data_IF_621717915488
#
_entry.id   IF_621717915488
#
_cell.length_a   1.000
_cell.length_b   1.000
_cell.length_c   1.000
_cell.angle_alpha   90.00
_cell.angle_beta   90.00
_cell.angle_gamma   90.00
#
_symmetry.space_group_name_H-M   'P 1'
#
loop_
_entity.id
_entity.type
_entity.pdbx_description
1 polymer ?
#
# COMPACT_ATOMS: atom_id res chain seq x y z
N UNK A 1 -1.51 -32.35 -26.73
CA UNK A 1 -2.98 -32.57 -26.16
C UNK A 1 -3.74 -31.05 -25.64
N UNK A 2 -3.06 -30.34 -26.47
CA UNK A 2 -3.09 -29.04 -26.00
C UNK A 2 -4.43 -28.59 -26.09
N UNK A 3 -4.93 -28.93 -27.53
CA UNK A 3 -6.21 -28.10 -28.27
C UNK A 3 -7.68 -28.31 -26.52
N UNK A 4 -7.43 -29.26 -26.17
CA UNK A 4 -8.62 -29.49 -25.27
C UNK A 4 -8.62 -28.42 -23.66
N UNK A 5 -7.13 -28.45 -23.22
CA UNK A 5 -6.87 -27.61 -21.91
C UNK A 5 -7.51 -25.55 -23.06
N UNK A 6 -7.11 -25.76 -23.68
CA UNK A 6 -7.13 -23.92 -24.45
C UNK A 6 -8.98 -24.28 -24.67
N UNK A 7 -9.41 -25.09 -24.96
CA UNK A 7 -10.79 -25.44 -25.26
C UNK A 7 -11.62 -25.02 -23.78
N UNK A 8 -11.16 -25.41 -22.83
CA UNK A 8 -11.57 -25.38 -21.30
C UNK A 8 -10.85 -24.18 -20.82
N UNK A 9 -10.11 -23.52 -20.84
CA UNK A 9 -9.52 -21.98 -20.40
C UNK A 9 -10.52 -20.92 -21.19
N UNK A 10 -10.44 -21.14 -22.83
CA UNK A 10 -11.64 -20.19 -23.04
C UNK A 10 -13.15 -20.55 -23.01
N UNK A 11 -13.77 -21.11 -22.51
CA UNK A 11 -15.28 -21.70 -21.80
C UNK A 11 -15.14 -21.01 -20.41
N UNK A 12 -13.95 -20.90 -19.47
CA UNK A 12 -13.58 -20.58 -18.13
C UNK A 12 -14.07 -19.21 -18.40
N UNK A 13 -13.08 -18.23 -19.13
CA UNK A 13 -13.04 -17.09 -19.19
C UNK A 13 -14.72 -16.74 -19.81
N UNK A 14 -15.41 -17.24 -20.67
CA UNK A 14 -16.38 -16.75 -21.44
C UNK A 14 -17.32 -16.82 -19.90
N UNK A 15 -17.49 -18.13 -19.01
CA UNK A 15 -18.25 -17.96 -18.33
C UNK A 15 -18.17 -17.04 -17.19
N UNK A 16 -16.91 -16.21 -16.45
CA UNK A 16 -16.50 -15.91 -16.50
C UNK A 16 -17.15 -14.48 -16.46
N UNK A 17 -16.66 -14.04 -17.53
CA UNK A 17 -17.48 -12.92 -18.31
C UNK A 17 -18.92 -13.03 -18.34
N UNK A 18 -19.52 -13.57 -18.21
CA UNK A 18 -20.93 -13.55 -18.48
C UNK A 18 -21.70 -13.87 -17.09
N UNK A 19 -20.91 -14.58 -15.88
CA UNK A 19 -21.43 -14.46 -14.67
C UNK A 19 -21.01 -12.58 -14.31
N UNK A 20 -20.04 -12.58 -14.17
CA UNK A 20 -19.82 -10.77 -14.37
C UNK A 20 -20.77 -9.87 -14.98
N UNK A 21 -21.01 -9.73 -16.32
CA UNK A 21 -22.73 -9.46 -16.98
C UNK A 21 -23.57 -9.71 -16.65
N UNK A 22 -24.02 -11.08 -15.90
CA UNK A 22 -25.30 -10.96 -15.10
C UNK A 22 -25.66 -10.75 -13.66
N UNK A 23 -24.60 -9.93 -13.31
CA UNK A 23 -24.90 -9.70 -11.75
C UNK A 23 -25.79 -8.35 -11.80
N UNK A 24 -26.98 -8.83 -10.62
CA UNK A 24 -27.79 -7.36 -10.87
C UNK A 24 -27.43 -6.20 -9.85
N UNK A 25 -26.46 -6.66 -9.10
CA UNK A 25 -26.03 -4.97 -8.51
C UNK A 25 -25.22 -4.17 -9.68
N UNK A 26 -25.05 -4.51 -11.10
CA UNK A 26 -24.09 -4.07 -11.95
C UNK A 26 -24.72 -3.90 -13.02
N UNK A 27 -25.55 -3.56 -13.49
CA UNK A 27 -26.40 -2.86 -15.06
C UNK A 27 -26.21 -1.24 -14.49
N UNK A 28 -25.32 -0.61 -15.43
CA UNK A 28 -25.45 0.46 -16.66
C UNK A 28 -25.73 -0.61 -17.41
N UNK A 29 -26.87 0.21 -18.07
CA UNK A 29 -27.32 -0.13 -19.96
C UNK A 29 -26.04 -0.03 -20.44
N UNK A 30 -25.43 -1.41 -20.73
CA UNK A 30 -24.07 -1.29 -21.79
C UNK A 30 -25.30 -2.36 -22.68
N UNK A 31 -25.31 -1.95 -23.47
CA UNK A 31 -26.27 -2.72 -24.79
C UNK A 31 -24.99 -2.56 -26.03
N UNK A 32 -23.74 -3.01 -25.20
CA UNK A 32 -22.72 -3.53 -25.52
C UNK A 32 -21.91 -5.05 -24.91
N UNK A 33 -20.81 -5.24 -25.57
CA UNK A 33 -20.40 -6.71 -24.94
C UNK A 33 -19.15 -6.91 -24.16
N UNK A 34 -19.28 -6.71 -22.64
CA UNK A 34 -18.47 -6.24 -21.86
C UNK A 34 -16.76 -7.16 -22.39
N UNK A 35 -17.07 -8.38 -23.00
CA UNK A 35 -15.89 -8.97 -23.61
C UNK A 35 -15.12 -8.43 -24.78
N UNK A 36 -16.14 -7.12 -25.67
CA UNK A 36 -15.33 -6.75 -26.50
C UNK A 36 -14.88 -5.24 -26.08
N UNK A 37 -15.28 -4.80 -25.12
CA UNK A 37 -14.91 -3.63 -24.21
C UNK A 37 -13.58 -3.81 -23.13
N UNK A 38 -13.49 -5.17 -22.86
CA UNK A 38 -12.14 -5.48 -22.24
C UNK A 38 -10.77 -6.08 -23.16
N UNK A 39 -11.02 -5.31 -24.58
CA UNK A 39 -10.61 -6.09 -25.56
C UNK A 39 -9.70 -4.71 -26.14
N UNK A 40 -10.45 -3.95 -25.85
CA UNK A 40 -9.94 -2.01 -26.55
C UNK A 40 -8.41 -1.64 -26.02
N UNK A 41 -7.89 -1.07 -26.79
CA UNK A 41 -6.47 -0.49 -26.47
C UNK A 41 -6.54 0.52 -25.28
N UNK A 42 -7.21 1.56 -25.47
CA UNK A 42 -7.83 2.16 -25.02
C UNK A 42 -8.53 1.73 -23.70
N UNK A 43 -8.75 2.86 -22.41
CA UNK A 43 -9.51 2.48 -21.68
C UNK A 43 -11.31 2.49 -22.14
N UNK A 44 -11.89 1.92 -21.59
CA UNK A 44 -13.35 1.99 -21.77
C UNK A 44 -14.07 3.12 -21.92
N UNK A 45 -14.75 3.54 -22.59
CA UNK A 45 -15.31 5.38 -21.97
C UNK A 45 -15.71 5.14 -20.79
N UNK A 46 -16.85 4.21 -20.54
CA UNK A 46 -17.37 4.31 -19.53
C UNK A 46 -16.61 3.64 -18.14
N UNK A 47 -15.35 3.08 -18.41
CA UNK A 47 -14.71 3.05 -17.11
C UNK A 47 -13.55 3.50 -16.45
N UNK A 48 -12.95 3.89 -15.15
CA UNK A 48 -12.48 4.45 -14.28
C UNK A 48 -11.16 3.56 -14.34
N UNK A 49 -10.19 3.76 -14.46
CA UNK A 49 -8.50 2.96 -14.11
C UNK A 49 -8.29 2.79 -12.32
N UNK A 50 -9.00 1.91 -12.28
CA UNK A 50 -8.40 1.09 -10.54
C UNK A 50 -7.01 0.92 -10.32
N UNK A 51 -6.36 0.26 -11.56
CA UNK A 51 -4.58 -0.11 -11.14
C UNK A 51 -4.34 -0.73 -12.00
N UNK A 52 -3.26 -2.19 -11.97
CA UNK A 52 -2.74 -2.65 -12.88
C UNK A 52 -3.04 -4.08 -12.23
N UNK A 53 -2.49 -4.93 -12.80
CA UNK A 53 -2.96 -6.83 -12.61
C UNK A 53 -1.96 -7.13 -13.39
N UNK A 54 -0.99 -8.38 -13.44
CA UNK A 54 -0.66 -9.46 -14.36
C UNK A 54 -1.51 -10.37 -14.43
N UNK A 55 -1.49 -10.91 -15.60
CA UNK A 55 -2.53 -12.24 -16.01
C UNK A 55 -2.52 -13.06 -15.15
N UNK A 56 -1.82 -13.64 -14.44
CA UNK A 56 -1.29 -14.86 -13.56
C UNK A 56 -1.55 -14.56 -12.23
N UNK A 57 -1.72 -12.80 -11.18
CA UNK A 57 -2.13 -12.79 -10.21
C UNK A 57 -3.45 -12.50 -10.17
N UNK A 58 -4.06 -12.25 -11.53
CA UNK A 58 -5.87 -11.83 -11.88
C UNK A 58 -6.35 -13.43 -11.69
N UNK A 59 -5.49 -14.28 -12.26
CA UNK A 59 -6.21 -15.50 -12.28
C UNK A 59 -6.50 -16.20 -10.92
N UNK A 60 -5.04 -16.26 -10.17
CA UNK A 60 -4.53 -16.65 -9.01
C UNK A 60 -5.87 -16.03 -8.01
N UNK A 61 -6.25 -14.74 -8.31
CA UNK A 61 -7.20 -13.96 -7.33
C UNK A 61 -8.69 -14.57 -7.06
N UNK A 62 -8.84 -14.91 -8.99
CA UNK A 62 -10.39 -15.76 -9.12
C UNK A 62 -9.88 -17.12 -8.59
N UNK A 63 -9.42 -18.08 -8.36
CA UNK A 63 -9.19 -19.02 -8.20
C UNK A 63 -9.32 -19.25 -6.29
N UNK A 64 -8.84 -18.65 -5.95
CA UNK A 64 -8.50 -18.47 -4.54
C UNK A 64 -9.99 -18.59 -3.34
N UNK A 65 -11.01 -18.60 -3.80
CA UNK A 65 -12.46 -18.01 -3.03
C UNK A 65 -13.64 -18.99 -3.25
N UNK A 66 -13.92 -19.26 -2.88
CA UNK A 66 -15.41 -20.65 -2.76
C UNK A 66 -16.58 -19.79 -2.61
N UNK A 67 -16.67 -18.53 -2.17
CA UNK A 67 -17.97 -18.10 -2.01
C UNK A 67 -18.48 -17.58 -3.05
N UNK A 68 -19.17 -17.84 -4.20
CA UNK A 68 -19.61 -16.88 -5.42
C UNK A 68 -21.51 -16.78 -5.03
N UNK A 69 -21.72 -15.61 -5.24
CA UNK A 69 -22.90 -15.93 -4.87
C UNK A 69 -23.70 -16.52 -6.73
N UNK A 70 -25.01 -17.51 -6.25
CA UNK A 70 -25.86 -17.54 -7.07
C UNK A 70 -26.18 -16.67 -8.48
N UNK A 71 -26.21 -16.78 -9.37
CA UNK A 71 -26.10 -17.80 -10.40
C UNK A 71 -24.93 -17.94 -11.10
N UNK A 72 -23.89 -17.12 -10.16
CA UNK A 72 -21.92 -17.64 -10.45
C UNK A 72 -21.88 -19.37 -11.09
N UNK A 73 -21.59 -19.98 -12.12
CA UNK A 73 -21.19 -20.84 -13.30
C UNK A 73 -19.56 -21.19 -13.11
N UNK A 74 -18.87 -19.91 -13.26
CA UNK A 74 -17.46 -20.23 -13.00
C UNK A 74 -16.85 -20.84 -11.70
N UNK A 75 -17.13 -20.72 -10.74
CA UNK A 75 -17.04 -21.26 -9.63
C UNK A 75 -16.66 -23.07 -9.79
N UNK A 76 -17.72 -23.68 -10.47
CA UNK A 76 -18.14 -25.02 -11.15
C UNK A 76 -17.14 -25.34 -11.85
N UNK A 77 -16.87 -24.11 -12.80
CA UNK A 77 -16.10 -24.55 -14.10
C UNK A 77 -14.57 -24.80 -13.43
N UNK A 78 -13.83 -24.22 -12.05
CA UNK A 78 -12.61 -24.28 -11.21
C UNK A 78 -13.10 -25.88 -10.97
N UNK A 79 -14.12 -25.83 -10.20
CA UNK A 79 -13.88 -27.49 -9.60
C UNK A 79 -13.80 -28.14 -10.68
N UNK A 80 -14.21 -28.49 -11.37
CA UNK A 80 -14.47 -29.16 -12.78
C UNK A 80 -12.82 -29.62 -13.33
N UNK A 81 -12.23 -28.27 -13.33
CA UNK A 81 -10.69 -28.04 -13.97
C UNK A 81 -10.03 -29.09 -12.42
N UNK A 82 -9.92 -28.68 -11.22
CA UNK A 82 -9.44 -29.13 -10.30
C UNK A 82 -9.43 -31.06 -10.37
N UNK A 83 -11.17 -31.33 -10.61
CA UNK A 83 -11.09 -32.83 -10.91
C UNK A 83 -10.73 -33.41 -11.90
N UNK A 84 -10.08 -32.46 -12.80
CA UNK A 84 -9.86 -32.99 -14.43
C UNK A 84 -8.06 -33.09 -13.28
N UNK A 85 -7.76 -33.12 -12.72
CA UNK A 85 -6.29 -33.21 -12.02
C UNK A 85 -5.26 -31.66 -12.82
N UNK A 86 -6.02 -30.72 -13.15
CA UNK A 86 -5.45 -29.47 -14.11
C UNK A 86 -5.44 -28.32 -13.06
N UNK A 87 -3.68 -27.79 -12.94
CA UNK A 87 -4.32 -26.39 -12.35
C UNK A 87 -4.81 -25.10 -13.16
N UNK A 88 -6.14 -24.88 -12.01
CA UNK A 88 -7.00 -23.56 -12.61
C UNK A 88 -6.24 -22.81 -12.72
N UNK A 89 -5.08 -21.71 -12.05
CA UNK A 89 -4.25 -20.68 -13.02
C UNK A 89 -3.80 -21.03 -14.16
N UNK A 90 -3.09 -22.20 -14.61
CA UNK A 90 -2.62 -21.97 -15.59
C UNK A 90 -3.75 -22.06 -16.97
N UNK A 91 -4.96 -23.10 -16.75
CA UNK A 91 -6.14 -23.11 -17.23
C UNK A 91 -6.74 -21.50 -18.10
N UNK A 92 -6.38 -21.28 -16.87
CA UNK A 92 -7.35 -19.46 -17.49
C UNK A 92 -6.41 -18.49 -18.10
N UNK A 93 -4.85 -18.52 -17.47
CA UNK A 93 -3.95 -17.77 -18.53
C UNK A 93 -4.34 -17.84 -19.62
N UNK A 94 -4.75 -19.32 -20.31
CA UNK A 94 -4.67 -19.64 -21.67
C UNK A 94 -5.56 -19.26 -22.00
N UNK A 95 -6.83 -18.96 -20.99
CA UNK A 95 -8.03 -18.59 -22.21
C UNK A 95 -7.58 -17.11 -22.01
N UNK A 96 -7.39 -16.20 -20.92
CA UNK A 96 -7.02 -14.69 -20.90
C UNK A 96 -5.91 -14.22 -22.16
N UNK A 97 -5.01 -14.98 -22.26
CA UNK A 97 -4.00 -14.68 -23.39
C UNK A 97 -4.74 -14.99 -24.61
N UNK A 98 -5.73 -15.79 -24.95
CA UNK A 98 -6.67 -16.38 -25.76
C UNK A 98 -7.38 -15.28 -26.62
N UNK A 99 -7.99 -14.60 -25.44
CA UNK A 99 -8.87 -13.14 -25.87
C UNK A 99 -7.95 -12.30 -26.14
N UNK A 100 -7.08 -11.79 -25.34
CA UNK A 100 -5.78 -10.62 -25.57
C UNK A 100 -6.53 -9.89 -24.53
N UNK A 101 -7.40 -9.91 -23.46
CA UNK A 101 -8.13 -8.49 -22.65
C UNK A 101 -6.39 -8.14 -22.52
N UNK A 102 -6.93 -6.59 -22.59
CA UNK A 102 -6.14 -5.82 -22.12
C UNK A 102 -6.62 -5.09 -20.81
N UNK A 103 -8.21 -5.25 -20.69
CA UNK A 103 -8.53 -4.37 -19.28
C UNK A 103 -9.64 -5.86 -18.31
N UNK A 104 -9.60 -5.62 -17.21
CA UNK A 104 -10.31 -6.36 -16.25
C UNK A 104 -11.11 -5.67 -15.26
N UNK A 105 -12.52 -6.14 -15.40
CA UNK A 105 -13.08 -5.62 -13.94
C UNK A 105 -12.49 -5.87 -12.75
N UNK A 106 -12.24 -4.11 -11.72
CA UNK A 106 -11.67 -4.34 -10.37
C UNK A 106 -12.67 -5.16 -9.51
N UNK A 107 -12.68 -6.83 -10.21
CA UNK A 107 -13.68 -7.41 -8.45
C UNK A 107 -12.83 -7.58 -7.64
N UNK A 108 -13.78 -7.24 -6.46
CA UNK A 108 -13.31 -7.24 -5.16
C UNK A 108 -13.95 -8.28 -4.21
N UNK A 109 -12.99 -9.04 -3.65
CA UNK A 109 -13.46 -9.94 -2.23
C UNK A 109 -14.48 -10.14 -1.67
N UNK A 110 -14.59 -8.85 -0.94
CA UNK A 110 -15.07 -8.37 0.46
C UNK A 110 -16.25 -7.24 0.16
N UNK A 111 -17.43 -7.56 0.53
CA UNK A 111 -18.27 -6.21 0.57
C UNK A 111 -18.04 -5.35 1.39
N UNK A 112 -18.63 -4.28 1.60
CA UNK A 112 -18.63 -2.74 2.33
C UNK A 112 -19.25 -3.38 4.12
N UNK A 113 -19.74 -4.93 4.23
CA UNK A 113 -19.92 -5.40 5.30
C UNK A 113 -18.54 -6.21 5.81
N UNK A 114 -17.78 -6.29 4.76
CA UNK A 114 -16.68 -7.40 5.25
C UNK A 114 -17.07 -8.89 5.09
N UNK A 115 -18.27 -9.36 4.19
CA UNK A 115 -18.57 -10.66 4.11
C UNK A 115 -18.08 -11.15 2.47
N UNK A 116 -17.18 -12.19 2.67
CA UNK A 116 -16.63 -12.76 1.56
C UNK A 116 -17.53 -13.03 0.45
N UNK A 117 -17.93 -12.03 -0.54
CA UNK A 117 -18.66 -12.99 -1.95
C UNK A 117 -17.63 -11.59 -2.93
N UNK A 118 -17.93 -12.11 -4.04
CA UNK A 118 -17.10 -11.58 -5.42
C UNK A 118 -18.26 -10.72 -5.39
N UNK A 119 -17.96 -9.18 -5.92
CA UNK A 119 -18.65 -8.07 -6.77
C UNK A 119 -17.46 -7.26 -6.82
N UNK A 120 -18.25 -6.43 -8.22
CA UNK A 120 -17.52 -5.95 -8.71
C UNK A 120 -18.19 -4.30 -8.10
N UNK A 121 -17.32 -3.37 -7.70
CA UNK A 121 -17.73 -2.13 -7.13
C UNK A 121 -17.96 -1.26 -7.96
N UNK A 122 -18.94 0.07 -8.82
CA UNK A 122 -19.03 1.23 -9.43
C UNK A 122 -18.59 1.15 -11.09
N UNK A 123 -17.36 1.24 -11.60
CA UNK A 123 -17.44 0.99 -13.15
C UNK A 123 -15.49 0.90 -12.88
N UNK A 124 -15.05 0.73 -12.29
CA UNK A 124 -13.60 0.18 -12.03
C UNK A 124 -13.20 -1.04 -12.33
N UNK A 125 -12.22 -0.61 -13.73
CA UNK A 125 -11.27 -1.74 -14.34
C UNK A 125 -9.96 -1.94 -13.94
N UNK A 126 -8.81 -2.90 -14.36
CA UNK A 126 -8.03 -2.93 -13.91
C UNK A 126 -6.79 -3.17 -15.03
N UNK A 127 -6.19 -2.60 -15.50
CA UNK A 127 -5.27 -2.87 -16.78
C UNK A 127 -4.60 -4.21 -16.71
N UNK A 128 -4.58 -5.02 -17.64
CA UNK A 128 -4.27 -6.24 -17.45
C UNK A 128 -2.63 -6.47 -18.00
N UNK A 129 -1.82 -6.63 -17.53
CA UNK A 129 -0.46 -6.78 -18.27
C UNK A 129 -0.19 -8.06 -18.50
N UNK A 130 0.52 -8.31 -19.58
CA UNK A 130 1.12 -9.51 -19.89
C UNK A 130 2.33 -9.97 -18.62
N UNK A 131 2.56 -11.14 -18.74
CA UNK A 131 4.36 -11.21 -18.30
C UNK A 131 4.89 -10.63 -19.23
N UNK A 132 5.87 -9.60 -19.98
CA UNK A 132 6.34 -8.71 -20.79
C UNK A 132 7.98 -9.56 -20.83
N UNK A 133 8.02 -10.64 -21.64
CA UNK A 133 9.49 -10.97 -21.92
C UNK A 133 10.15 -9.53 -22.38
N UNK A 134 9.85 -8.47 -22.46
CA UNK A 134 10.81 -7.42 -22.36
C UNK A 134 11.64 -7.45 -21.24
N UNK A 135 12.51 -7.16 -21.48
CA UNK A 135 14.16 -7.43 -20.42
C UNK A 135 14.43 -6.20 -20.16
N UNK A 136 13.57 -5.09 -20.42
CA UNK A 136 13.73 -3.76 -19.81
C UNK A 136 13.87 -3.49 -18.35
N UNK A 137 14.46 -3.50 -17.48
CA UNK A 137 14.44 -3.12 -16.05
C UNK A 137 13.62 -2.22 -15.57
N UNK A 138 12.90 -1.46 -15.86
CA UNK A 138 12.14 -0.34 -16.04
C UNK A 138 10.33 -1.46 -16.11
N UNK A 139 10.29 -2.12 -17.02
CA UNK A 139 9.27 -2.92 -17.32
C UNK A 139 9.00 -4.13 -16.00
N UNK A 140 10.11 -4.80 -15.38
CA UNK A 140 10.26 -5.53 -14.32
C UNK A 140 9.88 -5.14 -13.49
N UNK A 141 10.62 -3.45 -12.71
CA UNK A 141 10.32 -2.62 -12.13
C UNK A 141 9.14 -2.25 -11.34
N UNK A 142 8.05 -1.82 -12.64
CA UNK A 142 6.98 -1.47 -13.15
C UNK A 142 5.65 -2.78 -12.51
N UNK A 143 6.11 -4.37 -13.38
CA UNK A 143 5.05 -5.20 -13.00
C UNK A 143 5.54 -5.78 -11.56
N UNK A 144 6.89 -6.20 -10.82
CA UNK A 144 7.13 -6.33 -9.47
C UNK A 144 6.71 -5.20 -8.06
N UNK A 145 6.67 -3.81 -8.77
CA UNK A 145 5.91 -2.82 -8.56
C UNK A 145 4.25 -3.16 -7.42
N UNK A 146 3.55 -3.77 -9.05
CA UNK A 146 2.07 -4.15 -9.01
C UNK A 146 2.00 -4.96 -8.59
N UNK A 147 2.56 -6.48 -8.48
CA UNK A 147 2.77 -7.39 -7.98
C UNK A 147 2.45 -7.09 -6.53
N UNK A 148 3.90 -6.43 -5.77
CA UNK A 148 4.08 -6.11 -4.74
C UNK A 148 2.69 -5.54 -3.28
N UNK A 149 1.69 -4.80 -4.48
CA UNK A 149 0.98 -3.92 -3.78
C UNK A 149 -0.13 -4.90 -3.57
N UNK A 150 -0.44 -5.76 -4.87
CA UNK A 150 -1.30 -6.45 -5.13
C UNK A 150 -1.57 -7.95 -3.40
N UNK A 151 0.25 -7.78 -3.61
CA UNK A 151 0.41 -9.09 -2.29
C UNK A 151 -0.20 -8.24 -0.72
N UNK A 152 0.65 -6.98 -0.34
CA UNK A 152 0.12 -6.32 0.03
C UNK A 152 -1.35 -6.40 0.66
N UNK A 153 -2.29 -5.84 -0.37
CA UNK A 153 -3.63 -5.66 -0.05
C UNK A 153 -3.92 -7.64 0.04
N UNK A 154 -3.88 -8.81 -0.86
CA UNK A 154 -4.33 -9.71 -0.54
C UNK A 154 -4.20 -10.17 1.15
N UNK A 155 -2.60 -9.85 1.41
CA UNK A 155 -2.24 -10.38 3.28
C UNK A 155 -3.03 -9.20 3.73
N UNK A 156 -3.29 -8.34 3.10
CA UNK A 156 -4.09 -6.59 4.09
C UNK A 156 -3.39 -6.70 4.82
N UNK A 157 -1.53 -6.35 4.89
CA UNK A 157 -0.79 -5.57 5.20
C UNK A 157 -1.13 -4.04 5.42
N UNK A 158 -1.53 -3.72 4.30
CA UNK A 158 -1.85 -1.88 4.07
C UNK A 158 -3.37 -1.80 3.22
N UNK A 159 -3.86 -0.20 3.65
CA UNK A 159 -5.08 -0.35 2.81
C UNK A 159 -4.98 0.43 1.74
N UNK A 160 -5.15 -0.13 0.29
CA UNK A 160 -5.52 0.24 -1.04
C UNK A 160 -5.59 1.37 -1.37
N UNK A 161 -6.68 2.38 -0.40
CA UNK A 161 -7.34 3.57 -0.78
C UNK A 161 -5.33 5.00 -0.70
N UNK A 162 -4.66 4.73 0.17
CA UNK A 162 -3.34 5.03 -0.46
C UNK A 162 -2.74 5.10 -1.82
N UNK A 163 -2.77 3.94 -2.06
CA UNK A 163 -1.88 3.42 -3.81
C UNK A 163 -2.81 3.95 -4.53
N UNK A 164 -4.77 3.84 -4.60
CA UNK A 164 -5.49 4.44 -5.74
C UNK A 164 -4.83 6.07 -6.06
N UNK A 165 -4.82 6.56 -5.15
CA UNK A 165 -4.70 8.48 -5.10
C UNK A 165 -3.18 8.09 -6.66
N UNK A 166 -2.23 7.68 -6.01
CA UNK A 166 -1.15 7.05 -7.22
C UNK A 166 -1.76 6.55 -8.19
N UNK A 167 -2.32 5.54 -8.12
CA UNK A 167 -2.78 4.77 -9.73
C UNK A 167 -3.25 5.74 -10.40
N UNK A 168 -4.40 6.81 -9.99
CA UNK A 168 -4.96 7.60 -10.75
C UNK A 168 -4.27 8.42 -11.37
N UNK A 169 -2.97 9.37 -10.82
CA UNK A 169 -2.41 10.10 -11.32
C UNK A 169 -1.34 9.76 -12.41
N UNK A 170 -0.58 8.94 -11.67
CA UNK A 170 0.32 7.88 -12.31
C UNK A 170 0.38 6.55 -13.16
N UNK A 171 -0.13 6.23 -14.54
CA UNK A 171 -0.64 4.66 -15.12
C UNK A 171 0.51 3.70 -14.44
N UNK A 172 1.49 4.30 -13.84
CA UNK A 172 2.87 2.87 -13.76
C UNK A 172 3.36 3.45 -11.92
N UNK A 173 2.17 3.49 -10.86
CA UNK A 173 3.35 3.82 -9.61
C UNK A 173 4.45 2.59 -9.36
N UNK A 174 5.80 3.51 -9.29
CA UNK A 174 6.66 2.13 -8.88
C UNK A 174 6.89 2.82 -7.60
N UNK A 175 7.60 1.37 -6.97
CA UNK A 175 8.11 1.75 -5.38
C UNK A 175 9.73 2.25 -5.70
N UNK A 176 10.17 3.36 -4.89
CA UNK A 176 11.49 4.20 -5.43
C UNK A 176 12.71 3.34 -5.50
N UNK A 177 12.66 2.59 -4.59
CA UNK A 177 13.37 1.36 -3.99
C UNK A 177 13.83 -0.06 -4.72
N UNK A 178 12.43 -0.03 -5.80
CA UNK A 178 12.32 -1.02 -6.57
C UNK A 178 13.52 -1.76 -7.50
N UNK A 179 13.87 -0.42 -8.40
CA UNK A 179 14.94 -1.11 -9.24
C UNK A 179 15.99 -1.27 -8.48
N UNK A 180 16.10 -1.11 -7.23
CA UNK A 180 17.75 -0.67 -7.19
C UNK A 180 17.80 -2.67 -5.80
N UNK A 181 16.57 -2.76 -5.79
CA UNK A 181 16.53 -3.87 -5.41
C UNK A 181 16.47 -5.04 -6.31
N UNK A 182 16.26 -5.01 -7.29
CA UNK A 182 15.84 -6.00 -8.38
C UNK A 182 17.41 -6.33 -9.14
N UNK A 183 17.88 -5.58 -9.16
CA UNK A 183 18.74 -4.59 -9.46
C UNK A 183 20.36 -5.73 -8.78
N UNK A 184 20.22 -5.14 -7.66
CA UNK A 184 20.78 -6.07 -6.30
C UNK A 184 20.71 -7.61 -6.25
N UNK A 185 19.43 -7.65 -6.91
CA UNK A 185 19.11 -9.66 -6.58
C UNK A 185 18.78 -10.18 -7.84
N UNK A 186 19.66 -9.77 -8.54
CA UNK A 186 19.75 -10.13 -9.87
C UNK A 186 20.36 -11.37 -10.22
N UNK A 187 21.68 -11.76 -9.54
CA UNK A 187 21.97 -12.56 -9.17
C UNK A 187 21.95 -13.99 -8.24
N UNK A 188 20.44 -13.59 -7.39
CA UNK A 188 20.32 -14.30 -6.56
C UNK A 188 18.94 -15.46 -7.34
N UNK A 189 19.01 -16.40 -7.49
CA UNK A 189 18.67 -17.44 -7.82
C UNK A 189 17.04 -18.38 -7.32
N UNK A 190 16.96 -17.35 -7.27
CA UNK A 190 14.95 -17.28 -6.56
C UNK A 190 14.42 -17.81 -7.31
N UNK A 191 12.97 -18.43 -7.09
CA UNK A 191 11.74 -18.61 -7.95
C UNK A 191 10.90 -17.15 -7.54
N UNK A 192 10.07 -16.90 -8.79
CA UNK A 192 9.29 -15.71 -9.06
C UNK A 192 8.37 -15.33 -7.67
N UNK A 193 8.17 -16.51 -6.99
CA UNK A 193 6.88 -16.42 -5.80
C UNK A 193 7.93 -16.55 -4.48
N UNK A 194 9.11 -16.47 -4.47
CA UNK A 194 9.94 -16.41 -3.40
C UNK A 194 10.82 -14.71 -3.40
N UNK A 195 11.13 -13.91 -4.50
CA UNK A 195 11.31 -13.30 -4.98
C UNK A 195 10.48 -12.26 -4.47
N UNK A 196 8.94 -12.62 -4.82
CA UNK A 196 7.89 -11.52 -4.67
C UNK A 196 7.62 -11.69 -2.85
N UNK A 197 7.59 -12.53 -2.71
CA UNK A 197 7.86 -12.53 -0.75
C UNK A 197 8.83 -11.25 -0.14
N UNK A 198 10.00 -11.67 -0.85
CA UNK A 198 11.18 -11.23 -0.51
C UNK A 198 11.07 -9.44 -0.52
N UNK A 199 10.52 -8.86 -1.74
CA UNK A 199 10.16 -7.88 -2.49
C UNK A 199 9.48 -7.11 -1.54
N UNK A 200 8.07 -7.69 -1.30
CA UNK A 200 7.08 -7.45 -0.81
C UNK A 200 7.22 -7.31 1.09
N UNK A 201 7.96 -7.67 1.61
CA UNK A 201 8.78 -7.73 3.11
C UNK A 201 9.77 -6.65 2.77
N UNK A 202 10.15 -6.10 1.98
CA UNK A 202 11.27 -5.33 2.03
C UNK A 202 10.43 -3.94 1.99
N UNK A 203 9.45 -3.94 0.97
CA UNK A 203 8.32 -2.81 0.75
C UNK A 203 7.59 -2.44 1.58
N UNK A 204 7.56 -3.32 2.87
CA UNK A 204 6.48 -3.05 4.12
C UNK A 204 7.40 -2.11 5.03
N UNK A 205 9.48 -2.60 4.79
CA UNK A 205 10.57 -1.78 5.68
C UNK A 205 9.70 -0.51 5.03
N UNK A 206 10.36 -0.30 3.69
CA UNK A 206 10.46 1.12 3.17
C UNK A 206 8.97 2.48 3.59
N UNK A 207 8.15 1.23 3.56
CA UNK A 207 6.63 1.63 3.93
C UNK A 207 6.44 2.43 5.17
N UNK A 208 7.19 1.67 6.58
CA UNK A 208 7.83 2.12 7.57
C UNK A 208 8.13 3.28 7.39
N UNK A 209 9.85 3.31 6.97
CA UNK A 209 10.38 4.52 6.68
C UNK A 209 10.02 5.07 6.62
N UNK A 210 9.04 5.57 5.65
CA UNK A 210 8.04 6.69 4.80
C UNK A 210 6.95 6.89 5.57
N UNK A 211 6.81 6.42 7.15
CA UNK A 211 5.77 6.35 8.19
C UNK A 211 4.38 5.83 7.49
N UNK A 212 4.15 4.74 6.64
CA UNK A 212 2.98 4.61 5.59
C UNK A 212 2.43 3.26 6.99
N UNK A 213 1.09 3.39 6.95
CA UNK A 213 0.39 1.68 7.60
C UNK A 213 1.01 0.81 7.43
N UNK A 214 1.63 0.28 8.01
CA UNK A 214 1.62 -1.14 7.76
C UNK A 214 0.98 -2.38 8.82
N UNK A 215 -0.14 -3.26 8.72
CA UNK A 215 -0.51 -3.92 9.83
C UNK A 215 0.37 -4.69 10.89
N UNK A 216 1.18 -4.61 11.64
CA UNK A 216 1.73 -5.12 12.64
C UNK A 216 1.65 -6.63 12.93
N UNK A 217 0.63 -7.02 13.30
CA UNK A 217 0.43 -8.80 13.64
C UNK A 217 0.86 -9.29 12.46
N UNK A 218 0.22 -8.94 10.95
CA UNK A 218 0.47 -10.10 9.83
C UNK A 218 2.02 -9.25 9.45
N UNK A 219 2.56 -8.63 9.29
CA UNK A 219 4.16 -7.96 8.81
C UNK A 219 4.69 -9.10 10.03
N UNK A 220 4.59 -9.40 10.94
CA UNK A 220 5.12 -10.17 12.08
C UNK A 220 4.85 -11.56 11.43
N UNK A 221 3.52 -11.72 11.37
CA UNK A 221 4.31 -13.54 10.33
C UNK A 221 4.63 -13.56 9.43
N UNK A 222 4.59 -12.50 7.92
CA UNK A 222 5.22 -12.69 7.02
C UNK A 222 6.79 -12.59 7.23
N UNK A 223 7.23 -11.67 8.47
CA UNK A 223 8.53 -11.48 9.03
C UNK A 223 9.19 -13.40 8.81
N UNK A 224 8.74 -13.88 9.91
CA UNK A 224 8.47 -14.82 10.79
C UNK A 224 8.78 -15.77 9.44
N UNK A 225 7.63 -15.79 8.74
CA UNK A 225 7.55 -16.78 7.40
C UNK A 225 9.00 -16.59 6.42
N UNK A 226 9.29 -15.56 6.15
CA UNK A 226 10.58 -15.52 5.92
C UNK A 226 11.83 -15.96 6.00
N UNK A 227 11.97 -15.83 7.52
CA UNK A 227 13.55 -15.86 7.92
C UNK A 227 12.77 -17.30 8.07
N UNK A 228 11.63 -18.36 8.36
CA UNK A 228 12.07 -19.91 8.58
C UNK A 228 12.13 -20.41 7.14
N UNK A 229 11.42 -19.90 5.94
CA UNK A 229 11.79 -20.67 4.81
C UNK A 229 12.62 -20.44 4.11
N UNK A 230 13.97 -19.04 4.47
CA UNK A 230 15.14 -18.70 3.54
C UNK A 230 16.08 -18.22 4.81
N UNK A 231 16.48 -19.50 5.23
CA UNK A 231 17.49 -19.08 6.41
C UNK A 231 18.75 -18.21 6.36
N UNK A 232 19.21 -16.87 6.84
CA UNK A 232 20.16 -15.86 6.57
C UNK A 232 19.81 -14.79 5.70
N UNK A 233 18.58 -15.46 5.21
CA UNK A 233 17.94 -14.26 4.43
C UNK A 233 18.27 -12.31 5.07
N UNK A 234 18.20 -12.57 5.88
CA UNK A 234 18.98 -10.76 6.43
C UNK A 234 20.74 -10.47 6.22
N UNK A 235 21.76 -11.59 6.44
CA UNK A 235 22.52 -11.62 5.86
C UNK A 235 22.78 -11.54 4.52
N UNK A 236 22.42 -11.98 3.83
CA UNK A 236 22.20 -11.90 2.14
C UNK A 236 21.64 -10.33 2.38
N UNK A 237 20.52 -10.01 2.22
CA UNK A 237 20.18 -9.08 2.27
C UNK A 237 21.35 -7.55 2.74
N UNK A 238 22.33 -7.75 3.76
CA UNK A 238 22.66 -7.20 4.26
C UNK A 238 23.86 -7.37 3.61
N UNK A 239 24.71 -8.32 3.09
CA UNK A 239 26.06 -8.29 2.06
C UNK A 239 25.79 -7.44 0.83
N UNK A 240 24.67 -7.68 0.03
CA UNK A 240 23.70 -7.35 -1.22
C UNK A 240 23.50 -5.42 -0.79
N UNK A 241 23.72 -5.11 0.84
CA UNK A 241 23.47 -3.64 0.96
C UNK A 241 21.98 -3.16 0.46
N UNK A 242 21.10 -3.70 0.58
CA UNK A 242 19.42 -3.76 0.75
C UNK A 242 19.29 -3.17 1.98
N UNK A 243 19.57 -4.18 3.07
CA UNK A 243 19.54 -4.15 4.27
C UNK A 243 20.92 -3.49 5.34
N UNK A 244 20.35 -2.64 6.22
CA UNK A 244 21.77 -1.80 6.62
C UNK A 244 21.79 -2.55 8.01
N UNK A 245 23.09 -2.14 8.63
CA UNK A 245 23.38 -2.82 9.94
C UNK A 245 22.34 -1.82 11.22
N UNK A 246 21.12 -0.83 10.97
CA UNK A 246 20.75 -0.34 11.61
C UNK A 246 19.41 -1.03 11.84
N UNK A 247 18.48 -0.81 12.71
CA UNK A 247 17.13 -1.34 13.43
C UNK A 247 16.15 -0.31 13.03
N UNK A 248 15.22 -0.78 12.59
CA UNK A 248 13.95 0.63 12.82
C UNK A 248 13.32 0.37 13.92
N UNK A 249 13.57 1.70 14.77
CA UNK A 249 12.82 2.02 16.02
C UNK A 249 11.77 2.23 16.15
N UNK A 250 10.70 2.57 15.24
CA UNK A 250 9.20 2.50 15.37
C UNK A 250 8.86 1.38 15.95
N UNK A 251 9.75 -0.30 15.47
CA UNK A 251 9.01 -1.32 16.35
C UNK A 251 9.47 -1.80 17.38
N UNK A 252 8.64 -2.34 18.78
CA UNK A 252 9.05 -2.42 19.44
C UNK A 252 9.18 -3.93 20.09
N UNK A 253 8.77 -4.85 19.33
CA UNK A 253 8.98 -6.27 18.91
C UNK A 253 9.12 -7.07 17.88
N UNK A 254 9.75 -6.57 17.10
CA UNK A 254 10.38 -7.10 16.03
C UNK A 254 11.59 -6.75 15.39
N UNK A 255 12.63 -7.87 15.29
CA UNK A 255 14.34 -7.17 15.27
C UNK A 255 14.36 -7.23 13.37
N UNK A 256 14.07 -5.88 13.41
CA UNK A 256 13.98 -5.53 11.78
C UNK A 256 15.28 -4.60 11.32
N UNK A 257 15.87 -5.07 10.53
CA UNK A 257 17.00 -3.50 9.85
C UNK A 257 16.11 -2.40 9.15
N UNK A 258 16.31 -1.61 8.93
CA UNK A 258 16.02 -0.50 7.87
C UNK A 258 16.81 -0.90 6.31
N UNK A 259 16.20 -0.43 5.28
CA UNK A 259 16.97 -0.58 4.24
C UNK A 259 17.72 0.29 3.90
N UNK A 260 18.74 -0.18 2.98
CA UNK A 260 20.42 0.80 3.04
C UNK A 260 20.14 2.26 2.72
N UNK A 261 21.01 3.03 3.09
CA UNK A 261 20.90 3.92 2.66
C UNK A 261 21.29 5.25 1.27
N UNK A 262 21.91 3.40 0.39
CA UNK A 262 21.47 3.72 -1.51
C UNK A 262 20.89 3.33 -1.83
N UNK A 263 19.69 2.96 -1.29
CA UNK A 263 18.43 3.16 -2.03
C UNK A 263 17.23 4.55 -2.04
N UNK A 264 17.24 4.56 -2.94
CA UNK A 264 16.04 5.51 -2.64
C UNK A 264 14.30 5.34 -2.06
N UNK A 265 14.91 6.11 -1.10
CA UNK A 265 13.65 5.84 0.07
C UNK A 265 12.35 6.81 -0.34
N UNK A 266 12.54 8.09 -1.29
CA UNK A 266 11.38 9.07 -0.88
C UNK A 266 10.66 8.85 -1.89
N UNK A 267 9.05 8.19 -1.34
CA UNK A 267 8.00 7.93 -2.03
C UNK A 267 7.69 9.56 -2.77
N UNK A 268 7.58 9.96 -4.02
CA UNK A 268 7.28 10.72 -4.65
C UNK A 268 5.61 11.33 -4.08
N UNK A 269 5.46 12.14 -3.51
CA UNK A 269 3.92 13.01 -3.29
C UNK A 269 3.28 13.29 -4.48
N UNK A 270 1.93 12.92 -4.73
CA UNK A 270 0.84 12.51 -5.90
C UNK A 270 0.98 14.32 -6.10
N UNK A 271 1.61 14.38 -7.29
CA UNK A 271 1.59 16.29 -8.22
C UNK A 271 -0.16 16.28 -8.33
N UNK A 272 -0.81 16.85 -7.54
CA UNK A 272 -2.09 17.31 -7.44
C UNK A 272 -2.25 18.02 -8.24
N UNK A 273 -2.99 17.88 -9.68
CA UNK A 273 -3.28 18.63 -10.96
C UNK A 273 -3.91 19.76 -10.11
N UNK A 274 -3.70 21.17 -9.85
CA UNK A 274 -4.07 22.55 -9.52
C UNK A 274 -5.30 22.87 -10.68
N UNK A 275 -6.44 22.46 -10.47
CA UNK A 275 -7.19 23.01 -11.31
C UNK A 275 -6.96 24.72 -11.21
N UNK A 276 -6.59 25.16 -12.27
CA UNK A 276 -6.32 26.28 -12.52
C UNK A 276 -7.90 27.06 -13.14
N UNK A 277 -8.60 27.08 -12.09
CA UNK A 277 -9.83 27.80 -12.16
C UNK A 277 -9.37 29.12 -11.48
N UNK A 278 -9.52 30.11 -12.46
CA UNK A 278 -9.07 31.82 -12.11
C UNK A 278 -10.03 32.48 -11.60
N UNK A 279 -9.90 32.80 -10.55
CA UNK A 279 -10.75 33.56 -9.43
C UNK A 279 -9.80 35.31 -9.29
N UNK A 280 -9.72 35.98 -9.87
CA UNK A 280 -9.10 37.06 -9.09
C UNK A 280 -9.93 37.92 -8.20
N UNK A 281 -9.21 38.97 -7.26
CA UNK A 281 -10.68 39.67 -6.32
C UNK A 281 -10.57 38.94 -5.30
N UNK A 282 -10.82 39.53 -4.14
CA UNK A 282 -10.08 40.36 -3.06
C UNK A 282 -10.01 39.93 -1.76
N UNK A 283 -9.27 40.51 -0.92
CA UNK A 283 -8.60 41.85 -0.56
C UNK A 283 -7.26 41.26 0.53
N UNK A 284 -6.80 42.25 0.65
CA UNK A 284 -5.66 42.60 1.45
C UNK A 284 -5.44 43.00 2.82
N UNK A 285 -4.13 42.12 3.76
CA UNK A 285 -3.96 43.14 4.62
C UNK A 285 -2.94 42.19 5.42
N UNK A 286 -1.81 41.51 5.39
CA UNK A 286 -0.39 42.63 5.98
C UNK A 286 0.42 42.41 6.95
N UNK A 287 1.69 42.72 6.92
CA UNK A 287 2.34 41.94 7.98
C UNK A 287 2.61 40.69 9.03
N UNK A 288 3.52 39.88 8.54
CA UNK A 288 5.24 40.77 9.13
C UNK A 288 6.14 39.75 8.20
N UNK A 289 7.25 40.47 8.25
CA UNK A 289 8.52 39.98 7.55
C UNK A 289 9.75 39.61 8.87
N UNK A 290 10.21 38.67 8.92
CA UNK A 290 11.11 38.08 9.06
C UNK A 290 12.30 37.51 8.36
N UNK A 291 12.39 38.25 7.83
CA UNK A 291 14.36 37.73 7.21
C UNK A 291 15.35 37.15 8.19
N UNK A 292 15.83 35.82 8.17
CA UNK A 292 17.16 35.36 8.37
C UNK A 292 17.59 34.81 7.66
N UNK A 293 18.19 35.19 6.51
CA UNK A 293 19.83 34.51 5.49
C UNK A 293 20.64 34.73 7.11
N UNK A 294 21.32 32.84 7.10
CA UNK A 294 22.61 33.60 7.42
C UNK A 294 23.86 32.41 6.42
N UNK A 295 24.28 33.17 5.62
CA UNK A 295 25.43 32.63 4.46
C UNK A 295 26.66 32.83 5.97
N UNK A 296 27.16 31.41 5.30
CA UNK A 296 28.96 31.31 5.05
C UNK A 296 29.83 30.18 4.75
N UNK A 297 29.83 30.43 3.64
CA UNK A 297 30.54 29.08 3.09
C UNK A 297 32.44 28.76 3.66
N UNK A 298 33.39 27.55 3.34
CA UNK A 298 34.38 27.33 3.79
C UNK A 298 34.58 26.09 2.98
N UNK A 299 35.81 26.04 2.10
CA UNK A 299 36.11 24.55 1.51
C UNK A 299 36.64 23.64 3.04
N UNK A 300 37.00 22.31 2.20
CA UNK A 300 38.21 21.75 2.50
C UNK A 300 38.78 21.24 3.14
N UNK A 301 39.52 19.66 3.50
CA UNK A 301 40.65 19.42 3.49
C UNK A 301 40.57 17.82 3.82
N UNK A 302 40.77 16.63 3.84
CA UNK A 302 41.01 15.34 3.65
C UNK A 302 41.91 14.97 5.05
N UNK A 303 41.63 13.67 5.81
CA UNK A 303 42.55 13.34 6.25
C UNK A 303 41.85 11.41 7.12
N UNK A 304 42.42 10.71 6.78
CA UNK A 304 41.90 9.12 7.06
C UNK A 304 41.86 8.97 8.72
N UNK A 305 41.24 7.62 8.83
CA UNK A 305 41.70 6.63 10.19
C UNK A 305 41.12 6.56 11.64
N UNK A 306 40.38 5.70 11.53
CA UNK A 306 39.37 5.49 13.40
C UNK A 306 40.18 5.57 14.50
N UNK A 307 39.73 5.79 15.80
CA UNK A 307 38.86 5.14 16.15
C UNK A 307 38.16 5.85 17.55
N UNK A 308 37.04 5.32 18.07
CA UNK A 308 36.22 4.64 19.37
C UNK A 308 35.41 5.01 19.48
N UNK A 309 34.36 4.62 20.52
CA UNK A 309 33.23 4.64 20.88
C UNK A 309 32.79 4.97 21.55
N UNK A 310 31.85 6.40 21.26
CA UNK A 310 31.45 7.38 22.90
C UNK A 310 29.87 7.57 22.01
N UNK A 311 28.85 7.28 23.23
CA UNK A 311 27.07 7.19 23.10
C UNK A 311 27.07 8.17 22.55
N UNK A 312 25.72 8.62 22.73
CA UNK A 312 24.87 9.87 22.70
C UNK A 312 25.15 11.14 21.63
N UNK A 313 24.41 11.40 20.69
CA UNK A 313 23.87 12.62 20.12
C UNK A 313 22.37 12.43 19.94
N UNK A 314 21.54 12.74 20.77
CA UNK A 314 20.24 12.95 21.00
C UNK A 314 18.92 13.60 19.96
N UNK A 315 19.19 12.91 19.38
CA UNK A 315 17.94 13.21 18.25
C UNK A 315 16.59 14.01 18.54
N UNK A 316 16.57 15.16 18.97
CA UNK A 316 15.62 15.49 19.29
C UNK A 316 14.10 14.64 19.07
N UNK A 317 13.53 14.67 20.29
CA UNK A 317 12.34 13.59 20.21
C UNK A 317 10.77 14.13 19.57
N UNK A 318 11.29 13.63 18.01
CA UNK A 318 9.85 14.33 17.37
C UNK A 318 8.10 13.53 18.44
N UNK A 319 7.23 14.33 18.42
CA UNK A 319 5.82 13.77 18.88
C UNK A 319 5.54 12.45 19.02
N UNK A 320 4.97 12.38 20.14
CA UNK A 320 4.97 10.54 20.52
C UNK A 320 3.53 11.18 20.52
N UNK A 321 2.77 11.20 19.01
CA UNK A 321 1.55 10.90 19.16
C UNK A 321 0.98 9.37 19.36
N UNK A 322 -0.22 9.05 20.43
CA UNK A 322 -0.71 7.58 21.08
C UNK A 322 -1.78 7.19 19.85
N UNK A 323 -1.53 6.22 19.25
CA UNK A 323 -2.72 5.34 18.44
C UNK A 323 -4.27 5.54 18.77
N UNK A 324 -5.04 6.21 17.91
CA UNK A 324 -6.56 5.95 18.24
C UNK A 324 -6.61 4.94 18.53
N UNK A 325 -7.65 4.51 19.33
CA UNK A 325 -8.13 3.29 19.99
C UNK A 325 -7.71 3.14 21.26
N UNK A 326 -6.12 3.10 21.56
CA UNK A 326 -6.15 2.84 22.79
C UNK A 326 -6.23 2.79 23.85
N UNK A 327 -6.81 2.12 24.91
CA UNK A 327 -7.90 2.31 26.01
C UNK A 327 -6.92 2.46 27.47
N UNK A 328 -5.57 2.87 26.84
CA UNK A 328 -4.86 3.18 28.78
C UNK A 328 -5.48 4.36 29.32
N UNK A 329 -5.30 3.36 30.61
CA UNK A 329 -5.27 4.93 31.26
C UNK A 329 -5.36 6.50 31.35
N UNK A 330 -5.73 7.73 32.01
CA UNK A 330 -4.81 8.84 31.70
C UNK A 330 -3.76 8.72 33.12
N UNK A 331 -2.58 8.82 32.87
CA UNK A 331 -1.37 9.40 33.29
C UNK A 331 -1.66 11.05 34.57
N UNK A 332 -1.01 11.12 35.65
CA UNK A 332 -1.04 12.19 36.10
C UNK A 332 -0.74 13.25 35.64
N UNK A 333 0.76 13.02 34.65
CA UNK A 333 1.12 14.40 34.08
C UNK A 333 -0.15 14.73 32.65
N UNK A 334 -0.45 13.86 31.76
CA UNK A 334 -1.72 13.97 31.10
C UNK A 334 -3.00 14.99 32.08
N UNK A 335 -3.43 14.48 32.70
CA UNK A 335 -4.63 15.24 33.80
C UNK A 335 -3.94 16.34 33.84
N UNK A 336 -2.66 16.75 34.98
CA UNK A 336 -2.26 18.22 34.49
C UNK A 336 -2.68 19.08 34.06
N UNK A 337 -2.16 18.50 32.65
CA UNK A 337 -2.22 19.36 31.56
C UNK A 337 -3.65 19.34 30.78
N UNK A 338 -4.41 18.23 31.28
CA UNK A 338 -5.68 18.77 31.09
C UNK A 338 -6.56 19.74 31.67
N UNK A 339 -6.36 19.64 32.86
CA UNK A 339 -6.67 20.56 33.81
C UNK A 339 -6.63 22.10 34.05
N UNK A 340 -4.75 22.25 33.68
CA UNK A 340 -4.46 23.41 33.35
C UNK A 340 -5.35 24.10 31.71
N UNK A 341 -5.66 23.03 30.99
CA UNK A 341 -6.51 23.42 29.49
C UNK A 341 -7.94 23.78 30.08
N UNK A 342 -8.47 23.54 31.02
CA UNK A 342 -9.63 23.61 31.52
C UNK A 342 -10.04 25.00 32.15
N UNK A 343 -8.71 25.30 32.61
CA UNK A 343 -8.75 26.42 33.77
C UNK A 343 -8.54 27.74 32.60
N UNK A 344 -8.29 27.52 31.05
CA UNK A 344 -8.17 28.50 30.61
C UNK A 344 -9.41 29.25 30.04
N UNK A 345 -10.20 27.89 30.43
CA UNK A 345 -12.19 28.16 29.97
C UNK A 345 -12.24 28.62 28.29
N UNK A 346 -11.38 27.74 27.49
CA UNK A 346 -11.63 28.02 25.96
C UNK A 346 -12.61 28.21 25.07
N UNK A 347 -13.09 28.40 24.82
CA UNK A 347 -14.75 28.22 24.77
C UNK A 347 -14.81 27.21 23.28
N UNK A 348 -13.96 26.76 22.32
CA UNK A 348 -14.16 26.56 21.83
C UNK A 348 -13.23 25.02 21.67
N UNK A 349 -13.80 23.54 21.89
CA UNK A 349 -12.59 22.59 21.95
C UNK A 349 -11.96 21.81 20.83
N UNK A 350 -11.71 22.26 19.75
CA UNK A 350 -10.74 22.51 18.54
C UNK A 350 -9.48 23.02 19.25
N UNK A 351 -9.63 24.40 19.76
CA UNK A 351 -8.97 25.65 20.17
C UNK A 351 -8.44 25.17 21.57
N UNK A 352 -9.30 24.20 21.97
CA UNK A 352 -8.51 23.60 23.63
C UNK A 352 -7.87 22.63 23.17
N UNK A 353 -8.19 21.54 22.15
CA UNK A 353 -7.48 20.40 21.40
C UNK A 353 -5.85 20.98 20.95
N UNK A 354 -6.02 22.15 19.76
CA UNK A 354 -4.81 22.54 19.55
C UNK A 354 -3.55 23.18 20.55
N UNK A 355 -4.35 23.58 22.01
CA UNK A 355 -3.73 24.19 23.16
C UNK A 355 -2.95 23.16 23.67
N UNK A 356 -3.65 22.16 24.16
CA UNK A 356 -3.62 21.01 24.83
C UNK A 356 -2.28 20.24 24.07
N UNK A 357 -2.58 20.19 22.47
CA UNK A 357 -1.46 19.81 21.80
C UNK A 357 -0.06 20.70 22.42
N UNK A 358 -0.20 21.88 22.23
CA UNK A 358 0.96 22.53 22.22
C UNK A 358 1.97 22.23 23.45
N UNK A 359 0.54 22.26 24.74
CA UNK A 359 1.15 21.68 25.68
C UNK A 359 2.23 20.59 26.13
N UNK A 360 1.31 19.30 25.65
CA UNK A 360 1.87 17.92 25.80
C UNK A 360 3.30 18.42 25.13
N UNK A 361 3.51 18.94 24.17
CA UNK A 361 4.27 19.17 22.84
C UNK A 361 5.49 19.60 23.88
N UNK A 362 5.71 20.92 24.63
CA UNK A 362 5.63 21.84 25.32
C UNK A 362 6.70 20.49 26.44
N UNK A 363 6.08 20.00 27.72
CA UNK A 363 5.95 18.72 28.41
C UNK A 363 6.64 17.79 27.84
N UNK A 364 7.02 17.30 26.72
CA UNK A 364 7.39 16.31 26.43
C UNK A 364 6.59 14.85 26.57
N UNK A 365 5.17 15.07 26.58
CA UNK A 365 3.93 14.01 27.22
C UNK A 365 3.54 13.75 25.66
N UNK A 366 3.40 12.65 25.68
CA UNK A 366 2.47 11.72 24.49
C UNK A 366 1.40 12.02 24.65
N UNK A 367 0.58 12.93 23.41
CA UNK A 367 -0.80 13.41 23.19
C UNK A 367 -1.40 12.31 22.74
N UNK A 368 -2.90 12.61 23.12
CA UNK A 368 -4.23 11.62 22.96
C UNK A 368 -4.71 12.10 20.82
N UNK A 369 -5.68 11.56 20.53
CA UNK A 369 -6.29 11.72 19.53
C UNK A 369 -7.89 12.68 20.04
N UNK A 370 -7.84 13.69 18.90
CA UNK A 370 -9.50 14.21 19.54
C UNK A 370 -10.23 13.62 20.02
N UNK A 371 -10.96 12.45 19.58
CA UNK A 371 -12.12 11.49 19.93
C UNK A 371 -11.48 11.67 21.41
N UNK A 372 -10.53 11.25 21.80
CA UNK A 372 -9.82 10.70 23.27
C UNK A 372 -9.79 11.93 24.56
N UNK A 373 -9.44 12.91 23.75
CA UNK A 373 -9.30 14.19 24.15
C UNK A 373 -10.70 14.76 24.71
N UNK A 374 -11.47 14.83 23.99
CA UNK A 374 -12.69 15.27 23.92
C UNK A 374 -13.80 14.40 24.90
N UNK A 375 -13.90 13.30 24.83
CA UNK A 375 -14.40 12.43 26.23
C UNK A 375 -14.21 12.60 27.05
N UNK A 376 -12.67 13.24 27.18
CA UNK A 376 -11.78 12.90 28.83
C UNK A 376 -12.43 14.51 29.19
N UNK A 377 -12.13 15.40 28.38
CA UNK A 377 -12.45 17.23 28.70
C UNK A 377 -13.65 16.74 29.23
N UNK A 378 -14.58 16.81 28.47
CA UNK A 378 -16.20 17.16 29.17
C UNK A 378 -15.94 16.00 30.39
N UNK A 379 -15.29 15.13 30.58
CA UNK A 379 -15.71 14.32 31.92
C UNK A 379 -15.23 15.40 33.24
N UNK A 380 -14.10 15.61 32.88
CA UNK A 380 -13.89 16.36 34.20
C UNK A 380 -14.42 18.14 33.94
N UNK A 381 -14.86 18.79 33.13
CA UNK A 381 -15.58 19.84 33.03
C UNK A 381 -17.14 19.53 33.47
N UNK A 382 -17.21 18.67 33.97
CA UNK A 382 -19.11 17.31 34.95
C UNK A 382 -18.65 17.28 35.72
N UNK A 383 -17.44 17.26 36.75
CA UNK A 383 -16.72 16.99 38.34
C UNK A 383 -16.47 18.33 38.72
#
# INVERSE_FOLDING_TARGET
MDGGIIAIGIRSVILLIHDLQTDPSRIAKCDRSLLSDLRTQDLPCWAVLAGQITVHNLCGRLCRKKIYKPPFVFWRAIEFIEMLQMKPVDVLEIGFNHFKLNYFPDVRFTDRANNSKIHWPNNGVVRITGYSNENSVLAKTSQFSTDVIWFLENEGLVHMSKFREYLSVQDNFTFPWMCSILEKLSDYSATNDVLLQVISYLSCIGLLQNRWYVHYCKFSKLHNKILTNIPKIESVLQSREILSRFRLNSIHRLHIFRLHSSLELSIPEPVTKVSTVSSEDDLTDDDNRISTENKNDSDDSSTEEPPNIEHENISKEGRRHLPAGLTMKWSSNEIEVLDFIISLKIQSEKDAYMRYKAECTSRRIADRSFSAFKSKYHRLMKS
#
